data_IF_873946965703
#
_entry.id   IF_873946965703
#
_cell.length_a   1.000
_cell.length_b   1.000
_cell.length_c   1.000
_cell.angle_alpha   90.00
_cell.angle_beta   90.00
_cell.angle_gamma   90.00
#
_symmetry.space_group_name_H-M   'P 1'
#
loop_
_entity.id
_entity.type
_entity.pdbx_description
1 polymer ?
#
# COMPACT_ATOMS: atom_id res chain seq x y z
N UNK A 1 15.88 -6.33 19.60
CA UNK A 1 16.74 -6.05 17.90
C UNK A 1 18.18 -5.34 18.25
N UNK A 2 18.26 -4.79 18.93
CA UNK A 2 19.91 -4.39 19.00
C UNK A 2 20.79 -5.73 19.26
N UNK A 3 20.03 -6.34 20.10
CA UNK A 3 21.33 -7.27 20.73
C UNK A 3 21.66 -8.52 19.71
N UNK A 4 20.10 -8.78 18.85
CA UNK A 4 20.60 -9.57 17.47
C UNK A 4 21.73 -9.18 16.87
N UNK A 5 21.68 -7.64 16.41
CA UNK A 5 22.35 -7.21 15.68
C UNK A 5 23.83 -7.32 15.20
N UNK A 6 24.18 -7.78 16.89
CA UNK A 6 25.60 -7.69 17.51
C UNK A 6 26.53 -9.23 16.90
N UNK A 7 25.66 -10.15 16.97
CA UNK A 7 25.81 -11.53 16.96
C UNK A 7 25.61 -12.16 15.74
N UNK A 8 24.70 -11.63 15.07
CA UNK A 8 24.59 -11.73 13.34
C UNK A 8 25.82 -10.94 12.71
N UNK A 9 26.50 -9.56 13.24
CA UNK A 9 27.46 -9.57 12.42
C UNK A 9 28.65 -10.13 13.05
N UNK A 10 29.02 -10.61 14.50
CA UNK A 10 29.42 -11.74 14.70
C UNK A 10 29.91 -13.07 13.58
N UNK A 11 28.35 -13.52 13.27
CA UNK A 11 28.60 -14.99 12.96
C UNK A 11 28.41 -14.64 11.40
N UNK A 12 28.10 -13.34 10.72
CA UNK A 12 28.22 -13.41 9.27
C UNK A 12 29.28 -12.22 8.54
N UNK A 13 30.16 -11.50 9.46
CA UNK A 13 31.19 -10.69 8.98
C UNK A 13 30.41 -9.58 8.73
N UNK A 14 28.82 -9.51 8.58
CA UNK A 14 27.89 -8.21 7.64
C UNK A 14 27.85 -7.38 8.28
N UNK A 15 28.44 -5.87 7.62
CA UNK A 15 28.39 -4.76 8.25
C UNK A 15 27.36 -4.21 7.69
N UNK A 16 26.21 -3.59 8.82
CA UNK A 16 25.16 -2.81 8.70
C UNK A 16 25.62 -1.06 7.89
N UNK A 17 24.78 -0.92 7.16
CA UNK A 17 25.01 0.36 6.36
C UNK A 17 25.04 1.69 7.77
N UNK A 18 25.67 2.79 7.33
CA UNK A 18 25.34 3.60 7.94
C UNK A 18 24.34 4.21 7.94
N UNK A 19 23.76 4.39 9.02
CA UNK A 19 22.04 5.02 9.40
C UNK A 19 22.51 6.60 8.93
N UNK A 20 23.15 7.20 8.91
CA UNK A 20 23.73 8.50 8.68
C UNK A 20 23.23 8.78 7.04
N UNK A 21 23.90 7.76 6.18
CA UNK A 21 23.60 7.40 4.70
C UNK A 21 21.79 7.62 4.17
N UNK A 22 21.26 6.49 5.36
CA UNK A 22 19.73 6.22 5.00
C UNK A 22 19.01 7.73 5.29
N UNK A 23 19.42 8.49 6.33
CA UNK A 23 18.68 9.39 6.95
C UNK A 23 18.92 10.88 6.16
N UNK A 24 20.44 10.67 5.38
CA UNK A 24 20.22 11.99 4.53
C UNK A 24 19.61 11.44 2.60
N UNK A 25 19.59 10.19 2.45
CA UNK A 25 18.31 10.11 1.67
C UNK A 25 16.82 10.28 2.01
N UNK A 26 16.62 10.22 2.57
CA UNK A 26 14.91 10.20 3.26
C UNK A 26 14.83 12.10 3.29
N UNK A 27 15.99 12.62 3.78
CA UNK A 27 15.88 14.27 4.44
C UNK A 27 16.08 14.92 2.67
N UNK A 28 16.46 13.97 1.28
CA UNK A 28 16.63 14.59 0.03
C UNK A 28 15.72 15.11 -0.63
N UNK A 29 14.38 14.32 -0.21
CA UNK A 29 13.03 14.36 -0.57
C UNK A 29 12.93 13.05 -2.30
N UNK A 30 13.80 12.75 -2.69
CA UNK A 30 13.78 11.92 -3.51
C UNK A 30 12.81 10.04 -3.30
N UNK A 31 12.32 9.93 -4.38
CA UNK A 31 12.18 8.58 -4.19
C UNK A 31 12.39 7.94 -3.38
N UNK A 32 12.09 7.24 -2.46
CA UNK A 32 12.60 5.97 -1.93
C UNK A 32 12.46 4.90 -2.33
N UNK A 33 13.26 4.28 -3.43
CA UNK A 33 12.66 3.26 -4.64
C UNK A 33 14.06 2.69 -5.15
N UNK A 34 14.45 1.70 -5.34
CA UNK A 34 15.70 1.09 -6.06
C UNK A 34 16.11 1.59 -6.90
N UNK A 35 15.13 2.53 -7.85
CA UNK A 35 15.45 2.87 -9.06
C UNK A 35 16.41 4.82 -8.25
N UNK A 36 15.76 4.72 -7.41
CA UNK A 36 17.05 6.22 -6.18
C UNK A 36 17.84 5.77 -6.09
N UNK A 37 17.88 4.26 -5.58
CA UNK A 37 19.59 4.00 -5.21
C UNK A 37 20.59 3.77 -5.77
N UNK A 38 19.89 3.11 -7.38
CA UNK A 38 20.52 3.09 -8.48
C UNK A 38 21.90 4.28 -8.80
N UNK A 39 21.16 5.28 -8.67
CA UNK A 39 21.73 6.68 -8.84
C UNK A 39 22.63 7.31 -8.01
N UNK A 40 22.77 6.79 -6.99
CA UNK A 40 24.17 6.58 -5.89
C UNK A 40 25.13 5.46 -5.41
N UNK A 41 24.77 4.37 -6.50
CA UNK A 41 25.34 3.05 -6.48
C UNK A 41 26.76 3.23 -6.37
N UNK A 42 27.61 4.41 -6.85
CA UNK A 42 28.67 4.88 -6.74
C UNK A 42 29.32 4.46 -5.76
N UNK A 43 28.46 4.70 -4.41
CA UNK A 43 28.82 4.98 -3.15
C UNK A 43 28.55 3.90 -2.58
N UNK A 44 29.64 3.41 -1.59
CA UNK A 44 29.57 1.99 -1.13
C UNK A 44 28.21 1.74 -0.20
N UNK A 45 27.90 3.00 0.32
CA UNK A 45 26.40 2.66 1.53
C UNK A 45 25.37 2.46 0.92
N UNK A 46 25.18 3.41 -0.19
CA UNK A 46 24.28 3.42 -0.92
C UNK A 46 24.00 1.93 -1.49
N UNK A 47 24.96 1.62 -1.89
CA UNK A 47 24.90 0.18 -2.72
C UNK A 47 24.80 -0.82 -1.76
N UNK A 48 24.87 -0.89 -0.29
CA UNK A 48 24.63 -2.15 0.44
C UNK A 48 23.05 -2.05 0.62
N UNK A 49 22.82 -0.27 0.44
CA UNK A 49 21.33 -0.73 0.93
C UNK A 49 20.38 -0.92 -0.42
N UNK A 50 20.76 -0.68 -1.38
CA UNK A 50 20.42 -1.49 -2.55
C UNK A 50 20.24 -2.85 -2.56
N UNK A 51 21.67 -3.12 -2.29
CA UNK A 51 21.96 -5.18 -2.73
C UNK A 51 20.85 -5.33 -1.50
N UNK A 52 20.59 -4.84 -0.79
CA UNK A 52 19.92 -5.20 0.39
C UNK A 52 18.00 -5.34 0.67
N UNK A 53 17.86 -4.30 -0.61
CA UNK A 53 16.55 -3.95 -0.83
C UNK A 53 16.25 -5.07 -2.09
N UNK A 54 17.18 -5.08 -3.12
CA UNK A 54 17.48 -6.43 -4.06
C UNK A 54 17.03 -7.82 -3.54
N UNK A 55 17.77 -8.21 -2.70
CA UNK A 55 17.98 -9.45 -1.96
C UNK A 55 16.88 -9.75 -1.04
N UNK A 56 16.09 -8.41 -0.28
CA UNK A 56 14.80 -8.99 0.26
C UNK A 56 13.76 -9.15 -0.71
N UNK A 57 13.30 -8.12 -2.05
CA UNK A 57 12.96 -8.43 -3.11
C UNK A 57 12.50 -9.60 -3.67
N UNK A 58 13.82 -9.92 -4.18
CA UNK A 58 13.90 -11.59 -5.09
C UNK A 58 13.62 -12.82 -3.53
N UNK A 59 14.34 -12.99 -2.22
CA UNK A 59 13.21 -13.54 -1.37
C UNK A 59 11.77 -13.78 -1.08
N UNK A 60 11.32 -12.36 -1.17
CA UNK A 60 9.93 -12.25 -1.12
C UNK A 60 9.29 -13.01 -2.21
N UNK A 61 9.77 -13.03 -3.46
CA UNK A 61 9.60 -13.25 -4.90
C UNK A 61 9.21 -14.64 -4.53
N UNK A 62 10.35 -15.46 -3.69
CA UNK A 62 10.67 -16.54 -4.27
C UNK A 62 9.71 -16.99 -2.72
N UNK A 63 9.99 -16.69 -1.68
CA UNK A 63 9.04 -17.60 -0.59
C UNK A 63 7.10 -17.17 -0.20
N UNK A 64 6.84 -16.03 -1.14
CA UNK A 64 5.61 -15.54 -0.86
C UNK A 64 5.02 -15.70 -2.16
N UNK A 65 4.11 -17.27 -2.80
CA UNK A 65 3.34 -17.47 -3.14
C UNK A 65 2.11 -18.24 -3.22
N UNK A 66 1.17 -17.89 -3.75
CA UNK A 66 -0.22 -18.44 -3.27
C UNK A 66 -1.19 -17.95 -2.29
N UNK A 67 -0.57 -16.74 -1.92
CA UNK A 67 -1.16 -15.67 -0.88
C UNK A 67 -3.05 -15.86 -1.15
N UNK A 68 -3.56 -16.54 -1.06
CA UNK A 68 -5.03 -15.96 -1.85
C UNK A 68 -6.13 -14.37 -1.14
N UNK A 69 -6.45 -13.74 -1.82
CA UNK A 69 -7.13 -12.52 -1.69
C UNK A 69 -7.92 -13.20 -0.49
N UNK A 70 -7.92 -11.82 0.34
CA UNK A 70 -9.77 -11.98 1.32
C UNK A 70 -10.66 -12.69 0.70
N UNK A 71 -11.64 -13.21 1.52
CA UNK A 71 -13.40 -13.70 1.26
C UNK A 71 -13.43 -12.64 0.73
N UNK A 72 -14.70 -12.40 -0.15
CA UNK A 72 -14.99 -11.22 -0.61
C UNK A 72 -14.33 -9.80 -1.86
N UNK A 73 -13.00 -9.87 -1.66
CA UNK A 73 -12.53 -9.35 -2.57
C UNK A 73 -12.88 -9.83 -4.30
N UNK A 74 -12.56 -10.93 -4.56
CA UNK A 74 -12.99 -11.16 -5.74
C UNK A 74 -14.07 -11.03 -6.29
N UNK A 75 -15.72 -10.80 -5.23
CA UNK A 75 -16.94 -11.14 -5.78
C UNK A 75 -17.05 -9.60 -5.81
N UNK A 76 -16.48 -8.25 -4.68
CA UNK A 76 -16.14 -6.91 -5.06
C UNK A 76 -15.75 -6.64 -5.60
N UNK A 77 -14.56 -7.35 -6.60
CA UNK A 77 -14.04 -6.38 -7.86
C UNK A 77 -14.74 -6.99 -9.34
N UNK A 78 -15.44 -8.19 -8.93
CA UNK A 78 -16.46 -8.43 -10.04
C UNK A 78 -17.41 -7.95 -10.32
N UNK A 79 -18.17 -7.77 -9.48
CA UNK A 79 -19.41 -6.66 -9.10
C UNK A 79 -18.90 -5.54 -9.95
N UNK A 80 -17.67 -4.91 -9.24
CA UNK A 80 -17.51 -3.09 -9.63
C UNK A 80 -17.17 -3.04 -10.88
N UNK A 81 -16.03 -4.03 -11.77
CA UNK A 81 -16.05 -3.76 -12.35
C UNK A 81 -16.92 -3.86 -13.88
N UNK A 82 -18.54 -4.52 -13.78
CA UNK A 82 -19.71 -3.96 -14.67
C UNK A 82 -19.88 -2.41 -14.24
N UNK A 83 -19.59 -1.72 -13.71
CA UNK A 83 -20.17 -0.65 -13.23
C UNK A 83 -18.59 0.83 -13.15
N UNK A 84 -17.73 0.18 -12.86
CA UNK A 84 -16.70 0.87 -12.72
C UNK A 84 -14.82 0.47 -13.13
N UNK A 85 -14.01 1.54 -13.56
CA UNK A 85 -12.79 1.46 -13.92
C UNK A 85 -12.20 1.25 -12.63
N UNK A 86 -11.33 -0.16 -12.35
CA UNK A 86 -9.99 -0.66 -11.12
C UNK A 86 -8.59 -0.25 -11.44
N UNK A 87 -8.30 -0.08 -10.67
CA UNK A 87 -7.16 1.01 -10.50
C UNK A 87 -6.57 0.41 -9.87
N UNK A 88 -5.43 -0.38 -9.42
CA UNK A 88 -4.39 -0.73 -8.45
C UNK A 88 -3.51 0.36 -7.93
N UNK A 89 -3.39 1.55 -7.34
CA UNK A 89 -2.49 1.96 -6.57
C UNK A 89 -1.57 1.49 -5.49
N UNK A 90 -0.25 1.17 -5.72
CA UNK A 90 0.54 0.34 -4.54
C UNK A 90 1.73 1.32 -4.63
N UNK A 91 2.80 1.15 -3.26
CA UNK A 91 4.47 1.77 -3.13
C UNK A 91 4.77 0.48 -3.76
N UNK A 92 4.25 -0.98 -4.00
CA UNK A 92 5.04 -2.47 -4.63
C UNK A 92 5.21 -2.06 -6.16
N UNK A 93 6.36 -2.70 -6.49
CA UNK A 93 6.57 -2.30 -8.02
C UNK A 93 5.39 -3.22 -9.03
N UNK A 94 5.32 -2.54 -9.85
CA UNK A 94 4.10 -2.98 -10.83
C UNK A 94 4.57 -4.47 -11.24
N UNK A 95 5.91 -4.96 -11.89
CA UNK A 95 5.68 -6.44 -11.43
C UNK A 95 5.21 -7.28 -10.73
N UNK A 96 5.43 -7.04 -9.32
CA UNK A 96 4.85 -8.05 -7.91
C UNK A 96 3.50 -7.83 -8.08
N UNK A 97 2.94 -6.23 -8.39
CA UNK A 97 1.59 -6.73 -8.37
C UNK A 97 1.05 -7.69 -9.24
N UNK A 98 1.82 -7.20 -10.61
CA UNK A 98 0.93 -7.97 -11.83
C UNK A 98 1.03 -9.39 -11.97
N UNK A 99 2.29 -9.94 -11.11
CA UNK A 99 2.29 -11.30 -11.11
C UNK A 99 1.15 -11.84 -9.76
N UNK A 100 1.22 -11.58 -8.98
CA UNK A 100 0.20 -11.59 -7.78
C UNK A 100 -0.98 -12.00 -8.55
N UNK A 101 -1.62 -10.54 -8.78
CA UNK A 101 -2.73 -10.28 -9.35
C UNK A 101 -3.15 -11.47 -10.32
N UNK A 102 -2.20 -11.63 -11.42
CA UNK A 102 -2.27 -12.78 -11.87
C UNK A 102 -2.25 -14.25 -11.62
N UNK A 103 -2.04 -14.18 -11.05
CA UNK A 103 -1.73 -15.92 -10.10
C UNK A 103 -3.29 -15.87 -9.37
N UNK A 104 -3.85 -15.13 -9.23
CA UNK A 104 -5.49 -15.09 -8.50
C UNK A 104 -6.23 -15.37 -9.52
N UNK A 105 -5.39 -14.53 -10.73
CA UNK A 105 -7.22 -14.19 -12.11
C UNK A 105 -7.79 -13.15 -11.68
N UNK A 106 -7.12 -11.68 -11.13
CA UNK A 106 -7.61 -10.83 -10.95
C UNK A 106 -7.14 -9.52 -11.52
N UNK A 107 -6.29 -9.76 -12.41
CA UNK A 107 -5.60 -9.10 -13.26
C UNK A 107 -6.67 -8.47 -14.17
N UNK A 108 -7.73 -9.49 -15.38
CA UNK A 108 -8.30 -9.32 -16.06
C UNK A 108 -9.41 -8.27 -15.89
N UNK A 109 -9.79 -7.82 -14.84
CA UNK A 109 -10.76 -7.01 -13.86
C UNK A 109 -9.92 -5.50 -13.75
N UNK A 110 -8.82 -5.32 -14.21
CA UNK A 110 -7.86 -3.93 -13.05
C UNK A 110 -7.74 -3.02 -14.90
N UNK A 111 -8.03 -1.81 -14.56
CA UNK A 111 -8.29 -1.48 -15.95
C UNK A 111 -6.26 -0.65 -15.89
N UNK A 112 -6.17 -0.24 -15.11
CA UNK A 112 -4.36 -0.01 -14.77
C UNK A 112 -3.69 -0.30 -13.34
N UNK A 113 -2.54 -0.10 -13.66
CA UNK A 113 -1.36 -0.83 -12.41
C UNK A 113 -0.84 1.20 -12.37
N UNK A 114 -0.88 1.56 -11.14
CA UNK A 114 0.03 2.48 -10.81
C UNK A 114 0.81 2.09 -9.59
N UNK A 115 2.25 0.72 -10.00
CA UNK A 115 3.02 0.78 -8.96
C UNK A 115 4.02 2.00 -8.09
N UNK A 116 4.98 1.31 -7.76
CA UNK A 116 6.36 2.38 -7.10
C UNK A 116 6.94 3.46 -8.35
N UNK A 117 6.64 2.63 -9.26
CA UNK A 117 7.63 3.24 -10.27
C UNK A 117 6.68 4.50 -10.71
N UNK A 118 5.41 4.75 -10.99
CA UNK A 118 4.41 5.63 -11.41
C UNK A 118 4.64 6.53 -10.62
N UNK A 119 4.79 6.65 -9.18
CA UNK A 119 4.96 7.98 -8.37
C UNK A 119 4.10 7.34 -7.23
N UNK A 120 3.90 8.64 -6.41
CA UNK A 120 3.34 8.56 -4.69
C UNK A 120 2.03 8.38 -5.02
N UNK A 121 1.26 7.60 -4.29
CA UNK A 121 -0.24 6.95 -4.11
C UNK A 121 -1.03 8.30 -4.44
N UNK A 122 -0.77 9.45 -3.98
CA UNK A 122 -1.54 10.82 -4.03
C UNK A 122 -1.44 11.32 -5.63
N UNK A 123 -0.26 11.25 -6.23
CA UNK A 123 0.02 11.68 -7.66
C UNK A 123 -0.63 10.51 -8.83
N UNK A 124 -0.43 9.21 -8.04
CA UNK A 124 -1.52 8.42 -9.19
C UNK A 124 -3.04 8.63 -9.26
N UNK A 125 -3.79 8.24 -8.27
CA UNK A 125 -5.12 8.72 -7.96
C UNK A 125 -5.47 10.85 -8.34
N UNK A 126 -4.34 11.69 -8.55
CA UNK A 126 -4.45 12.88 -9.32
C UNK A 126 -4.63 12.51 -10.23
N UNK A 127 -3.83 11.91 -11.15
CA UNK A 127 -3.81 11.17 -12.70
C UNK A 127 -5.09 10.76 -12.97
N UNK A 128 -5.56 10.13 -12.02
CA UNK A 128 -6.72 8.99 -12.58
C UNK A 128 -7.90 9.50 -12.35
N UNK A 129 -8.58 10.54 -11.59
CA UNK A 129 -9.36 11.44 -11.22
C UNK A 129 -9.44 12.52 -12.08
N UNK A 130 -8.60 12.85 -12.78
CA UNK A 130 -8.53 13.85 -14.31
C UNK A 130 -9.90 13.17 -14.92
N UNK A 131 -10.25 12.01 -15.27
CA UNK A 131 -11.37 11.41 -16.26
C UNK A 131 -12.72 11.00 -14.85
N UNK A 132 -12.33 11.73 -13.84
CA UNK A 132 -13.85 11.32 -12.78
C UNK A 132 -14.54 12.31 -12.32
N UNK A 133 -15.87 12.38 -11.77
CA UNK A 133 -15.84 13.41 -11.09
C UNK A 133 -15.44 12.98 -9.33
N UNK A 134 -14.64 13.92 -8.53
CA UNK A 134 -14.26 13.35 -6.97
C UNK A 134 -15.48 12.50 -6.39
N UNK A 135 -16.57 13.07 -6.53
CA UNK A 135 -17.67 11.88 -5.98
C UNK A 135 -17.39 10.62 -6.27
N UNK A 136 -17.33 10.41 -7.61
CA UNK A 136 -17.67 8.96 -7.95
C UNK A 136 -15.99 8.46 -8.23
N UNK A 137 -15.04 8.57 -7.37
CA UNK A 137 -13.90 8.10 -6.90
C UNK A 137 -13.87 7.48 -5.59
N UNK A 138 -13.71 6.30 -5.35
CA UNK A 138 -13.17 5.54 -3.97
C UNK A 138 -11.74 4.93 -4.04
N UNK A 139 -10.87 5.54 -2.93
CA UNK A 139 -9.80 4.66 -2.42
C UNK A 139 -10.18 3.73 -1.51
N UNK A 140 -10.06 2.46 -1.93
CA UNK A 140 -9.81 1.14 -0.87
C UNK A 140 -8.73 1.05 -0.52
N UNK A 141 -8.49 1.16 1.00
CA UNK A 141 -6.97 0.86 1.36
C UNK A 141 -7.31 0.55 2.84
N UNK A 142 -5.81 -0.34 3.48
CA UNK A 142 -5.61 -0.12 4.81
C UNK A 142 -4.55 0.11 5.36
N UNK A 143 -4.15 0.98 5.07
CA UNK A 143 -3.25 2.03 6.09
C UNK A 143 -2.90 3.85 5.87
N UNK A 144 -3.23 4.10 6.98
CA UNK A 144 -3.33 5.80 7.03
C UNK A 144 -2.80 6.94 5.82
N UNK A 145 -1.99 5.97 5.15
CA UNK A 145 -1.24 7.00 3.93
C UNK A 145 -2.49 6.73 3.10
N UNK A 146 -3.12 5.62 3.14
CA UNK A 146 -4.44 5.81 2.06
C UNK A 146 -5.59 6.78 2.04
N UNK A 147 -5.94 6.69 2.99
CA UNK A 147 -6.96 7.90 3.78
C UNK A 147 -6.34 9.51 3.68
N UNK A 148 -5.15 9.42 3.44
CA UNK A 148 -4.77 10.92 3.38
C UNK A 148 -4.09 11.29 2.03
N UNK A 149 -4.17 10.14 1.03
CA UNK A 149 -3.65 10.09 -0.09
C UNK A 149 -5.09 10.50 -1.02
N UNK A 150 -6.27 9.65 -0.36
CA UNK A 150 -7.99 10.60 -0.49
C UNK A 150 -7.92 11.47 -0.32
N UNK A 151 -7.78 11.74 1.02
CA UNK A 151 -8.19 13.02 1.58
C UNK A 151 -7.74 14.48 0.24
N UNK A 152 -5.99 14.22 0.25
CA UNK A 152 -5.63 15.18 -0.45
C UNK A 152 -6.32 15.77 -1.63
N UNK A 153 -6.67 14.31 -2.44
CA UNK A 153 -7.75 14.31 -3.84
C UNK A 153 -8.89 14.86 -3.75
N UNK A 154 -9.14 14.32 -2.59
CA UNK A 154 -10.71 14.86 -2.19
C UNK A 154 -11.54 13.89 -2.59
N UNK A 155 -11.32 12.84 -2.91
CA UNK A 155 -11.98 11.37 -3.24
C UNK A 155 -12.37 10.77 -1.97
N UNK A 156 -13.73 9.70 -1.83
CA UNK A 156 -13.79 9.13 -0.94
C UNK A 156 -12.85 7.88 -0.73
N UNK A 157 -12.86 7.51 0.57
CA UNK A 157 -12.39 6.07 1.41
C UNK A 157 -12.88 5.53 1.75
N UNK A 158 -12.68 4.22 1.76
CA UNK A 158 -12.78 3.30 2.25
C UNK A 158 -12.03 2.37 2.81
N UNK A 159 -12.05 2.22 4.46
CA UNK A 159 -10.86 1.30 5.03
C UNK A 159 -11.24 0.34 5.23
N UNK A 160 -10.13 -0.74 4.83
CA UNK A 160 -10.14 -2.37 5.32
C UNK A 160 -9.17 -2.13 6.83
N UNK A 161 -10.27 -2.72 7.67
CA UNK A 161 -9.61 -2.45 9.21
C UNK A 161 -8.62 -3.66 9.31
N UNK A 162 -6.91 -3.19 10.22
CA UNK A 162 -6.02 -4.38 10.10
C UNK A 162 -6.89 -5.57 11.21
N UNK A 163 -6.96 -6.54 11.04
CA UNK A 163 -7.08 -7.94 11.60
C UNK A 163 -8.68 -8.08 11.45
N UNK A 164 -8.94 -7.57 10.64
CA UNK A 164 -10.99 -7.21 10.05
C UNK A 164 -11.03 -7.12 9.15
N UNK A 165 -10.07 -8.03 8.23
CA UNK A 165 -10.11 -7.76 6.57
C UNK A 165 -11.37 -8.50 5.87
N UNK A 166 -11.35 -9.63 6.29
CA UNK A 166 -12.56 -9.98 6.09
C UNK A 166 -14.16 -9.33 6.23
N UNK A 167 -14.09 -9.15 7.36
CA UNK A 167 -15.34 -8.23 7.67
C UNK A 167 -15.49 -7.17 6.79
N UNK A 168 -14.51 -6.47 7.06
CA UNK A 168 -14.73 -5.30 6.23
C UNK A 168 -15.19 -5.43 4.70
N UNK A 169 -14.37 -6.13 3.82
CA UNK A 169 -14.27 -6.84 2.80
C UNK A 169 -15.82 -7.29 2.68
N UNK A 170 -16.49 -7.75 3.29
CA UNK A 170 -17.36 -8.39 3.58
C UNK A 170 -18.83 -7.32 4.13
N UNK A 171 -18.73 -6.52 4.82
CA UNK A 171 -19.00 -5.07 4.48
C UNK A 171 -19.48 -4.24 3.35
N UNK A 172 -18.14 -4.00 2.73
CA UNK A 172 -17.75 -3.37 1.58
C UNK A 172 -18.57 -3.84 0.43
N UNK A 173 -18.57 -5.33 0.06
CA UNK A 173 -19.38 -6.02 -1.02
C UNK A 173 -20.70 -5.96 -0.59
N UNK A 174 -21.23 -5.94 0.75
CA UNK A 174 -22.78 -6.33 1.10
C UNK A 174 -23.43 -5.11 0.58
N UNK A 175 -22.85 -3.96 1.14
CA UNK A 175 -23.68 -2.91 1.45
C UNK A 175 -22.89 -1.63 0.73
N UNK A 176 -21.96 -1.45 1.66
CA UNK A 176 -21.05 -0.12 1.02
C UNK A 176 -20.82 -0.08 -0.75
N UNK A 177 -20.42 -0.85 -1.21
CA UNK A 177 -20.30 -0.89 -2.84
C UNK A 177 -21.58 -0.52 -3.43
N UNK A 178 -22.76 -0.53 -3.20
CA UNK A 178 -23.70 -0.42 -3.34
C UNK A 178 -24.41 1.29 -3.39
N UNK A 179 -24.19 1.53 -1.79
CA UNK A 179 -24.09 2.83 -1.52
C UNK A 179 -23.31 4.01 -2.44
N UNK A 180 -21.86 3.13 -2.65
CA UNK A 180 -21.00 3.64 -3.66
C UNK A 180 -21.24 4.24 -5.01
N UNK A 181 -22.00 3.10 -5.18
CA UNK A 181 -22.43 2.75 -7.06
C UNK A 181 -23.94 3.88 -7.11
N UNK A 182 -24.57 4.09 -5.65
CA UNK A 182 -26.02 5.11 -5.75
C UNK A 182 -25.54 6.27 -5.94
N UNK A 183 -24.25 6.97 -4.77
CA UNK A 183 -23.70 8.02 -4.35
C UNK A 183 -24.51 8.39 -3.03
N UNK A 184 -24.82 7.49 -2.23
CA UNK A 184 -25.01 7.50 -0.91
C UNK A 184 -24.03 7.20 0.42
N UNK A 185 -22.79 6.86 -0.15
CA UNK A 185 -21.40 6.37 0.82
C UNK A 185 -21.03 7.64 1.53
N UNK A 186 -20.76 8.87 0.31
CA UNK A 186 -20.67 10.39 1.17
C UNK A 186 -21.14 11.14 2.29
N UNK A 187 -20.10 11.33 3.29
CA UNK A 187 -21.00 11.84 4.93
C UNK A 187 -21.07 11.01 5.49
N UNK A 188 -21.94 10.90 5.95
CA UNK A 188 -22.60 9.80 7.37
C UNK A 188 -21.55 8.54 7.49
N UNK A 189 -21.81 8.01 6.10
CA UNK A 189 -21.79 6.29 6.24
C UNK A 189 -19.72 6.30 6.21
N UNK A 190 -19.35 7.16 5.16
CA UNK A 190 -17.60 7.16 5.22
C UNK A 190 -16.87 7.62 6.44
N UNK A 191 -17.97 8.43 7.11
CA UNK A 191 -17.24 9.11 8.52
C UNK A 191 -17.13 8.15 9.85
N UNK A 192 -18.18 7.70 9.49
CA UNK A 192 -18.62 6.20 10.24
C UNK A 192 -17.30 5.27 10.58
N UNK A 193 -16.68 4.67 9.22
CA UNK A 193 -15.97 3.73 8.69
C UNK A 193 -14.35 4.23 8.69
N UNK A 194 -14.45 5.43 8.54
CA UNK A 194 -12.97 5.93 9.34
C UNK A 194 -12.99 6.34 10.33
N UNK A 195 -13.65 6.80 11.16
CA UNK A 195 -13.82 6.63 12.89
C UNK A 195 -13.14 5.60 13.18
N UNK A 196 -13.71 4.23 12.72
CA UNK A 196 -13.60 3.18 13.69
C UNK A 196 -12.40 2.85 13.28
N UNK A 197 -11.90 2.83 12.13
CA UNK A 197 -10.22 2.57 11.68
C UNK A 197 -9.37 3.27 12.31
N UNK A 198 -9.65 4.92 12.39
CA UNK A 198 -8.70 5.47 13.21
C UNK A 198 -8.38 5.09 14.37
N UNK A 199 -9.64 4.44 15.50
CA UNK A 199 -9.88 3.57 16.73
C UNK A 199 -8.89 2.82 16.87
N UNK A 200 -8.68 1.59 15.64
CA UNK A 200 -8.13 0.46 15.91
C UNK A 200 -6.24 0.64 15.02
N UNK A 201 -5.87 1.78 14.71
CA UNK A 201 -4.92 2.29 14.48
C UNK A 201 -4.48 3.97 15.24
N UNK A 202 -4.20 3.44 16.66
CA UNK A 202 -3.49 4.57 17.64
C UNK A 202 -2.18 5.31 16.83
N UNK A 203 -2.19 7.02 16.96
CA UNK A 203 -1.08 7.32 16.49
C UNK A 203 -0.21 6.62 17.35
N UNK A 204 -0.15 6.77 18.85
CA UNK A 204 1.08 6.45 19.64
C UNK A 204 0.44 4.73 20.13
N UNK A 205 1.39 3.95 20.26
CA UNK A 205 1.71 2.60 20.13
C UNK A 205 1.27 2.19 21.45
N UNK A 206 0.55 1.51 21.85
CA UNK A 206 -0.47 1.29 23.24
C UNK A 206 1.11 0.60 23.96
N UNK A 207 1.30 0.36 23.76
CA UNK A 207 3.39 -0.09 24.61
C UNK A 207 4.03 1.09 25.06
N UNK A 208 3.73 2.59 24.38
CA UNK A 208 4.28 3.91 25.08
C UNK A 208 3.83 4.77 25.86
N UNK A 209 2.13 3.89 26.46
CA UNK A 209 1.57 4.81 27.32
C UNK A 209 1.52 4.02 28.63
N UNK A 210 2.39 2.52 28.68
CA UNK A 210 2.35 1.74 30.13
C UNK A 210 3.93 2.27 30.60
N UNK A 211 4.53 3.37 30.45
CA UNK A 211 5.48 4.04 31.23
C UNK A 211 5.88 4.66 31.97
#
# INVERSE_FOLDING_TARGET
LTGSREEVKRLTGFSMPDGSVLKKWIQSGEPLNNQSLEKHKADSEYRKILNWSLDCNQRISDMVRGVPPFPYVRESLEKLAEYADIVIVSATATEALMREWSEHGLLPLVSAICGQEVGSKAQCIEKVKQSYEASHCLMIGDAPGDGQAAKKNGILFYPICPLKETESWKQFYVQTLDWFLNGQYAGEHERQVIDQFEKILPKTPTWRTQI
#
